data_IF_586389168881
#
_entry.id   IF_586389168881
#
_cell.length_a   1.000
_cell.length_b   1.000
_cell.length_c   1.000
_cell.angle_alpha   90.00
_cell.angle_beta   90.00
_cell.angle_gamma   90.00
#
_symmetry.space_group_name_H-M   'P 1'
#
loop_
_entity.id
_entity.type
_entity.pdbx_description
1 polymer ?
#
# COMPACT_ATOMS: atom_id res chain seq x y z
N UNK A 1 -11.29 0.07 18.04
CA UNK A 1 -12.32 1.03 18.13
C UNK A 1 -12.79 1.55 16.40
N UNK A 2 -13.99 0.97 16.01
CA UNK A 2 -14.02 1.76 14.71
C UNK A 2 -15.23 2.63 14.63
N UNK A 3 -14.98 3.55 14.36
CA UNK A 3 -16.01 4.58 14.81
C UNK A 3 -16.68 5.08 13.08
N UNK A 4 -17.65 4.59 12.79
CA UNK A 4 -19.16 5.54 11.59
C UNK A 4 -18.38 5.74 10.51
N UNK A 5 -18.10 5.01 9.54
CA UNK A 5 -17.92 5.69 8.47
C UNK A 5 -19.75 6.35 7.84
N UNK A 6 -20.16 7.67 7.97
CA UNK A 6 -22.03 8.13 7.29
C UNK A 6 -21.09 7.87 5.81
N UNK A 7 -21.30 7.22 4.98
CA UNK A 7 -21.35 6.58 3.84
C UNK A 7 -22.43 7.64 2.61
N UNK A 8 -22.17 8.57 2.41
CA UNK A 8 -23.30 9.45 1.17
C UNK A 8 -22.75 9.22 0.09
N UNK A 9 -23.00 7.87 -0.42
CA UNK A 9 -22.87 7.40 -2.10
C UNK A 9 -24.06 8.52 -2.43
N UNK A 10 -23.51 9.35 -3.47
CA UNK A 10 -24.44 9.92 -4.33
C UNK A 10 -24.33 9.67 -5.87
N UNK A 11 -25.13 8.33 -5.99
CA UNK A 11 -25.06 8.27 -7.43
C UNK A 11 -26.03 9.19 -8.52
N UNK A 12 -25.37 9.61 -9.15
CA UNK A 12 -26.05 10.15 -10.50
C UNK A 12 -24.81 10.18 -11.55
N UNK A 13 -25.95 9.60 -13.00
CA UNK A 13 -25.23 9.55 -14.16
C UNK A 13 -24.76 11.28 -14.53
N UNK A 14 -23.95 11.06 -15.72
CA UNK A 14 -23.26 11.63 -17.17
C UNK A 14 -22.13 12.67 -16.66
N UNK A 15 -21.31 12.84 -17.36
CA UNK A 15 -20.43 13.91 -18.48
C UNK A 15 -19.12 14.72 -17.61
N UNK A 16 -18.87 14.81 -15.66
CA UNK A 16 -17.66 15.73 -15.43
C UNK A 16 -16.94 14.68 -14.41
N UNK A 17 -16.00 15.13 -14.09
CA UNK A 17 -14.91 15.32 -13.08
C UNK A 17 -15.03 14.34 -12.27
N UNK A 18 -14.13 13.70 -11.63
CA UNK A 18 -14.71 13.12 -10.01
C UNK A 18 -13.50 13.65 -9.16
N UNK A 19 -13.48 13.65 -8.11
CA UNK A 19 -12.73 13.64 -7.24
C UNK A 19 -13.55 13.85 -5.56
N UNK A 20 -13.11 12.97 -4.92
CA UNK A 20 -13.30 12.76 -3.15
C UNK A 20 -12.68 13.37 -2.56
N UNK A 21 -13.48 15.10 -1.66
CA UNK A 21 -12.45 15.57 -0.54
C UNK A 21 -12.64 14.73 0.86
N UNK A 22 -11.84 13.96 1.70
CA UNK A 22 -12.57 14.20 3.12
C UNK A 22 -11.97 15.65 3.98
N UNK A 23 -13.39 15.93 4.40
CA UNK A 23 -13.45 17.36 5.59
C UNK A 23 -14.34 16.30 7.15
N UNK A 24 -13.05 16.76 8.18
CA UNK A 24 -12.94 16.92 9.42
C UNK A 24 -14.08 17.74 10.08
N UNK A 25 -15.14 17.45 10.46
CA UNK A 25 -16.28 18.79 11.14
C UNK A 25 -15.66 18.32 12.09
N UNK A 26 -15.69 19.64 13.22
CA UNK A 26 -15.66 19.59 14.63
C UNK A 26 -16.68 18.95 15.68
N UNK A 27 -16.27 17.27 15.63
CA UNK A 27 -16.93 16.39 16.48
C UNK A 27 -17.10 15.33 16.04
N UNK A 28 -15.80 14.90 15.25
CA UNK A 28 -15.24 13.66 15.02
C UNK A 28 -15.91 12.59 14.20
N UNK A 29 -16.67 13.12 13.20
CA UNK A 29 -17.31 12.78 11.87
C UNK A 29 -16.86 13.13 10.30
N UNK A 30 -16.10 12.26 9.67
CA UNK A 30 -15.81 12.29 8.55
C UNK A 30 -16.42 12.58 7.20
N UNK A 31 -16.72 13.73 6.80
CA UNK A 31 -17.54 13.84 5.44
C UNK A 31 -17.04 13.29 4.12
N UNK A 32 -17.26 12.05 3.35
CA UNK A 32 -17.01 12.67 1.73
C UNK A 32 -17.79 13.09 0.87
N UNK A 33 -17.48 14.25 0.09
CA UNK A 33 -18.33 14.71 -0.81
C UNK A 33 -17.84 14.59 -2.40
N UNK A 34 -17.98 13.95 -2.77
CA UNK A 34 -17.94 13.82 -4.61
C UNK A 34 -18.48 15.30 -5.14
N UNK A 35 -17.01 16.04 -5.65
CA UNK A 35 -17.19 17.09 -6.29
C UNK A 35 -17.55 17.50 -7.51
N UNK A 36 -18.50 18.07 -8.34
CA UNK A 36 -18.57 18.33 -9.53
C UNK A 36 -17.93 19.64 -9.84
N UNK A 37 -17.38 20.47 -8.93
CA UNK A 37 -17.18 21.95 -8.99
C UNK A 37 -15.91 21.87 -7.87
N UNK A 38 -14.86 22.65 -7.93
CA UNK A 38 -13.69 23.00 -7.21
C UNK A 38 -14.74 23.62 -6.14
N UNK A 39 -13.56 23.06 -4.56
CA UNK A 39 -14.18 23.63 -3.25
C UNK A 39 -14.13 25.57 -3.50
N UNK A 40 -14.90 25.55 -2.92
CA UNK A 40 -14.62 27.55 -2.85
C UNK A 40 -13.42 27.70 -1.59
N UNK A 41 -12.63 29.32 -1.96
CA UNK A 41 -11.40 29.53 -1.40
C UNK A 41 -11.48 29.66 0.07
N UNK A 42 -13.32 29.81 0.51
CA UNK A 42 -13.70 29.88 1.85
C UNK A 42 -13.56 28.01 2.43
N UNK A 43 -13.57 27.11 1.84
CA UNK A 43 -13.58 25.68 2.49
C UNK A 43 -12.36 25.23 2.76
N UNK A 44 -11.36 25.69 1.96
CA UNK A 44 -9.71 25.71 1.89
C UNK A 44 -9.57 25.23 3.41
N UNK A 45 -9.49 25.55 4.62
CA UNK A 45 -8.71 25.72 5.60
C UNK A 45 -9.58 24.07 5.82
N UNK A 46 -10.32 23.93 5.86
CA UNK A 46 -11.27 22.49 6.79
C UNK A 46 -10.90 20.89 5.99
N UNK A 47 -10.05 21.60 4.59
CA UNK A 47 -10.01 20.10 3.50
C UNK A 47 -8.34 19.45 3.72
N UNK A 48 -8.38 18.32 4.09
CA UNK A 48 -7.41 17.34 5.06
C UNK A 48 -7.07 16.53 3.77
N UNK A 49 -8.18 15.81 3.06
CA UNK A 49 -7.57 14.76 2.32
C UNK A 49 -8.06 15.10 0.92
N UNK A 50 -7.62 14.85 -0.10
CA UNK A 50 -8.09 15.30 -1.68
C UNK A 50 -7.85 13.49 -2.13
N UNK A 51 -8.66 12.89 -3.30
CA UNK A 51 -8.40 11.60 -3.56
C UNK A 51 -9.28 11.98 -5.26
N UNK A 52 -8.66 12.16 -6.39
CA UNK A 52 -8.92 12.28 -7.85
C UNK A 52 -8.54 10.76 -8.28
N UNK A 53 -10.02 10.62 -9.16
CA UNK A 53 -10.48 8.85 -9.28
C UNK A 53 -10.29 9.68 -10.90
N UNK A 54 -9.42 9.60 -11.46
CA UNK A 54 -8.89 9.54 -13.01
C UNK A 54 -8.31 8.44 -13.69
N UNK A 55 -9.02 8.27 -14.52
CA UNK A 55 -8.23 7.26 -15.68
C UNK A 55 -8.14 7.88 -16.97
N UNK A 56 -7.20 7.11 -17.53
CA UNK A 56 -6.64 7.66 -19.16
C UNK A 56 -8.48 7.58 -20.03
N UNK A 57 -9.13 6.69 -19.65
CA UNK A 57 -10.77 7.17 -20.66
C UNK A 57 -11.22 8.81 -20.16
N UNK A 58 -10.76 9.56 -19.28
CA UNK A 58 -11.09 10.96 -18.76
C UNK A 58 -9.90 11.69 -19.31
N UNK A 59 -9.33 11.14 -20.36
CA UNK A 59 -7.95 12.22 -20.91
C UNK A 59 -8.80 13.36 -21.47
N UNK A 60 -9.61 12.75 -22.50
CA UNK A 60 -10.42 13.98 -23.41
C UNK A 60 -11.47 15.48 -22.62
N UNK A 61 -11.75 14.49 -21.14
CA UNK A 61 -11.99 15.90 -20.18
C UNK A 61 -11.46 16.38 -19.60
N UNK A 62 -10.04 16.24 -19.01
CA UNK A 62 -9.37 17.09 -18.91
C UNK A 62 -8.93 18.06 -19.58
N UNK A 63 -9.88 19.60 -19.21
CA UNK A 63 -9.43 20.89 -19.73
C UNK A 63 -8.22 21.60 -19.08
N UNK A 64 -8.36 21.66 -17.94
CA UNK A 64 -7.27 22.37 -17.05
C UNK A 64 -6.84 21.34 -15.82
N UNK A 65 -5.89 21.62 -14.99
CA UNK A 65 -4.90 21.23 -13.96
C UNK A 65 -5.62 21.93 -12.99
N UNK A 66 -5.86 20.92 -11.87
CA UNK A 66 -6.70 21.78 -10.49
C UNK A 66 -5.42 22.99 -9.73
N UNK A 67 -6.05 24.06 -10.21
CA UNK A 67 -4.82 25.26 -9.54
C UNK A 67 -5.52 25.89 -8.01
N UNK A 68 -5.72 24.87 -7.47
CA UNK A 68 -6.30 25.08 -5.85
C UNK A 68 -5.64 24.45 -5.29
N UNK A 69 -4.82 23.00 -5.37
CA UNK A 69 -4.48 22.60 -4.73
C UNK A 69 -3.19 22.52 -3.77
N UNK A 70 -2.64 23.76 -4.06
CA UNK A 70 -1.58 24.83 -3.50
C UNK A 70 -1.81 26.11 -2.72
N UNK A 71 -3.44 25.73 -2.41
CA UNK A 71 -3.95 26.75 -1.68
C UNK A 71 -4.09 25.92 -0.35
N UNK A 72 -4.08 24.40 -0.50
CA UNK A 72 -5.10 23.85 0.54
C UNK A 72 -3.50 23.33 1.70
N UNK A 73 -3.40 24.38 2.75
CA UNK A 73 -2.28 24.58 3.84
C UNK A 73 -2.96 23.52 5.22
N UNK A 74 -3.80 22.76 4.65
CA UNK A 74 -3.98 21.55 5.84
C UNK A 74 -4.32 20.39 5.37
N UNK A 75 -3.91 20.80 3.44
CA UNK A 75 -4.02 19.17 3.19
C UNK A 75 -2.71 18.12 3.25
N UNK A 76 -3.54 16.61 4.03
CA UNK A 76 -2.23 15.78 4.35
C UNK A 76 -2.33 14.67 4.00
N UNK A 77 -3.65 13.98 2.78
CA UNK A 77 -3.19 13.74 1.97
C UNK A 77 -3.89 14.00 1.02
N UNK A 78 -3.21 13.25 -0.70
CA UNK A 78 -3.55 13.39 -1.72
C UNK A 78 -3.18 12.06 -2.53
N UNK A 79 -4.45 12.07 -3.17
CA UNK A 79 -4.17 11.19 -4.29
C UNK A 79 -4.63 11.69 -5.45
N UNK A 80 -3.15 11.68 -6.74
CA UNK A 80 -3.49 11.95 -7.77
C UNK A 80 -2.51 10.99 -9.19
N UNK A 81 -3.33 11.32 -10.31
CA UNK A 81 -2.37 10.74 -11.28
C UNK A 81 -0.99 11.03 -11.59
N UNK A 82 0.13 10.41 -11.27
CA UNK A 82 1.78 10.40 -11.50
C UNK A 82 2.09 11.26 -12.58
N UNK A 83 1.18 11.43 -13.82
CA UNK A 83 1.77 12.69 -14.68
C UNK A 83 1.00 13.40 -14.18
N UNK A 84 0.69 14.19 -12.79
CA UNK A 84 0.26 15.58 -12.23
C UNK A 84 1.45 16.09 -11.70
N UNK A 85 2.36 15.07 -10.89
CA UNK A 85 3.31 15.52 -10.21
C UNK A 85 4.40 17.08 -10.67
N UNK A 86 4.36 17.21 -12.37
CA UNK A 86 4.99 18.44 -12.16
C UNK A 86 4.32 19.47 -13.04
N UNK A 87 3.07 19.39 -13.04
CA UNK A 87 1.78 20.07 -13.59
C UNK A 87 0.89 21.10 -12.69
N UNK A 88 0.69 20.58 -11.19
CA UNK A 88 0.24 20.88 -10.28
C UNK A 88 1.54 21.86 -9.05
N UNK A 89 0.84 22.72 -8.44
CA UNK A 89 1.55 23.25 -7.00
C UNK A 89 0.85 22.32 -6.60
N UNK A 90 2.02 21.43 -5.23
CA UNK A 90 1.50 20.51 -4.51
C UNK A 90 2.08 20.98 -2.94
N UNK A 91 1.01 21.02 -1.97
CA UNK A 91 1.87 21.78 -0.81
C UNK A 91 2.40 20.69 -0.36
N UNK A 92 3.79 21.29 0.21
CA UNK A 92 4.72 20.30 0.80
C UNK A 92 4.85 19.62 2.50
N UNK A 93 3.67 19.81 2.93
CA UNK A 93 2.86 19.40 4.29
C UNK A 93 2.85 18.36 4.58
N UNK A 94 2.28 17.67 3.18
CA UNK A 94 1.75 16.14 2.70
C UNK A 94 2.20 15.42 3.53
N UNK A 95 1.57 14.11 4.29
CA UNK A 95 1.67 13.41 4.84
C UNK A 95 1.53 12.07 4.22
N UNK A 96 0.78 11.81 3.41
CA UNK A 96 0.33 10.65 2.55
C UNK A 96 0.16 11.29 1.08
N UNK A 97 1.01 10.58 -0.10
CA UNK A 97 0.78 10.82 -1.37
C UNK A 97 0.33 9.55 -2.29
N UNK A 98 -0.25 8.62 -3.10
CA UNK A 98 -1.05 8.08 -3.57
C UNK A 98 -1.01 8.53 -5.06
N UNK A 99 -0.16 7.74 -5.83
CA UNK A 99 -0.02 7.92 -7.57
C UNK A 99 -0.33 7.36 -7.97
N UNK A 100 -1.77 7.11 -8.82
CA UNK A 100 -2.40 6.39 -9.81
C UNK A 100 -1.87 6.76 -11.31
N UNK A 101 -2.45 5.67 -12.14
CA UNK A 101 -2.00 5.15 -13.33
C UNK A 101 -1.76 6.69 -14.24
N UNK A 102 -0.79 6.72 -14.98
CA UNK A 102 -1.16 8.77 -15.62
C UNK A 102 -2.53 8.62 -16.14
N UNK A 103 -2.92 9.53 -16.62
CA UNK A 103 -4.00 9.84 -17.83
C UNK A 103 -3.76 9.84 -18.87
N UNK A 104 -2.97 10.53 -19.28
CA UNK A 104 -2.57 10.53 -20.97
C UNK A 104 -1.87 9.09 -20.89
N UNK A 105 -1.32 9.11 -22.63
CA UNK A 105 -0.52 7.88 -23.02
C UNK A 105 0.71 8.22 -23.25
N UNK A 106 1.68 7.86 -22.03
CA UNK A 106 2.75 8.51 -21.95
C UNK A 106 3.94 7.44 -22.09
N UNK A 107 4.82 7.24 -23.31
CA UNK A 107 5.65 6.31 -23.95
C UNK A 107 7.08 6.38 -23.13
N UNK A 108 7.24 7.16 -22.28
CA UNK A 108 8.53 8.22 -21.85
C UNK A 108 8.43 6.73 -20.35
N UNK A 109 9.82 7.42 -19.48
CA UNK A 109 9.86 7.06 -18.13
C UNK A 109 9.49 8.28 -17.69
N UNK A 110 8.62 8.05 -16.27
CA UNK A 110 8.41 9.13 -15.52
C UNK A 110 9.28 9.14 -14.36
N UNK A 111 9.46 10.74 -14.14
CA UNK A 111 10.53 11.32 -13.34
C UNK A 111 9.89 11.75 -12.44
N UNK A 112 10.51 11.84 -10.95
CA UNK A 112 9.90 12.53 -10.23
C UNK A 112 10.70 13.85 -10.16
N UNK A 113 10.32 15.03 -9.74
CA UNK A 113 10.49 16.62 -9.93
C UNK A 113 11.64 16.63 -9.06
N UNK A 114 12.91 17.05 -9.35
CA UNK A 114 14.37 16.76 -8.49
C UNK A 114 14.15 17.97 -7.44
N UNK A 115 13.44 19.11 -7.73
CA UNK A 115 13.03 20.20 -6.97
C UNK A 115 11.69 19.54 -5.62
N UNK A 116 11.09 19.14 -6.17
CA UNK A 116 9.67 18.56 -5.25
C UNK A 116 10.57 17.48 -3.94
N UNK A 117 10.33 17.98 -2.59
CA UNK A 117 10.89 17.80 -1.60
C UNK A 117 9.57 17.83 -0.91
N UNK A 118 9.43 16.52 -0.44
CA UNK A 118 8.13 16.51 0.74
C UNK A 118 9.07 15.87 2.15
N UNK A 119 9.40 16.68 3.09
CA UNK A 119 10.07 15.99 4.15
C UNK A 119 8.78 15.32 4.92
N UNK A 120 7.39 15.86 5.02
CA UNK A 120 6.70 15.71 5.77
C UNK A 120 5.81 13.94 5.66
N UNK A 121 6.83 13.59 3.88
CA UNK A 121 5.64 12.45 3.76
C UNK A 121 6.03 11.02 4.20
N UNK A 122 4.98 10.38 4.82
CA UNK A 122 5.32 9.09 5.48
C UNK A 122 5.03 7.92 4.89
N UNK A 123 4.03 8.32 3.84
CA UNK A 123 3.82 7.14 3.15
C UNK A 123 3.44 7.92 1.71
N UNK A 124 3.90 6.80 0.71
CA UNK A 124 4.15 7.24 -0.77
C UNK A 124 3.52 5.52 -1.37
N UNK A 125 2.47 5.54 -2.26
CA UNK A 125 2.19 4.44 -3.26
C UNK A 125 2.26 5.30 -4.25
N UNK A 126 3.41 4.20 -5.17
CA UNK A 126 3.57 4.11 -6.64
C UNK A 126 2.24 3.36 -7.76
N UNK A 127 1.92 4.06 -8.51
CA UNK A 127 0.91 2.65 -9.24
C UNK A 127 1.60 1.47 -9.73
N UNK A 128 0.96 0.88 -9.60
CA UNK A 128 1.22 -0.67 -10.25
C UNK A 128 1.74 -0.60 -12.29
N UNK A 129 2.41 -1.43 -12.89
CA UNK A 129 2.23 -1.43 -14.48
C UNK A 129 2.83 0.08 -14.76
N UNK A 130 3.47 1.07 -14.28
CA UNK A 130 4.02 2.21 -14.99
C UNK A 130 5.38 1.62 -15.12
N UNK A 131 5.80 2.18 -16.57
CA UNK A 131 7.18 2.20 -16.70
C UNK A 131 8.13 2.67 -15.66
N UNK A 132 9.48 2.13 -15.00
CA UNK A 132 10.05 2.30 -14.44
C UNK A 132 10.33 3.84 -13.80
N UNK A 133 9.73 4.24 -11.68
CA UNK A 133 9.71 5.33 -12.06
C UNK A 133 10.51 6.08 -11.08
N UNK A 134 11.89 7.27 -11.75
CA UNK A 134 13.06 7.47 -11.48
C UNK A 134 12.37 9.02 -10.55
N UNK A 135 12.92 8.51 -8.74
CA UNK A 135 12.71 9.37 -8.04
C UNK A 135 14.25 8.73 -7.57
N UNK A 136 14.36 10.23 -6.60
CA UNK A 136 15.79 10.09 -5.00
C UNK A 136 15.18 9.81 -3.93
N UNK A 137 15.82 9.35 -3.25
CA UNK A 137 15.30 8.91 -1.90
C UNK A 137 15.18 10.19 -0.95
N UNK A 138 16.14 11.35 -1.59
CA UNK A 138 15.98 12.42 -0.95
C UNK A 138 14.76 13.38 -0.95
N UNK A 139 14.01 12.98 -1.96
CA UNK A 139 12.47 13.63 -2.10
C UNK A 139 12.11 13.11 -1.02
N UNK A 140 11.99 12.39 0.13
CA UNK A 140 11.23 12.20 0.95
C UNK A 140 11.82 11.14 1.92
N UNK A 141 12.59 12.32 2.47
CA UNK A 141 13.57 11.63 3.56
C UNK A 141 13.37 11.00 5.18
N UNK A 142 11.96 11.12 5.38
CA UNK A 142 11.23 10.73 6.68
C UNK A 142 9.96 9.82 6.28
N UNK A 143 10.08 9.17 4.95
CA UNK A 143 9.35 7.96 4.87
C UNK A 143 9.07 7.15 5.29
N UNK A 144 7.69 6.38 6.44
CA UNK A 144 8.07 5.27 6.98
C UNK A 144 7.07 3.56 5.83
N UNK A 145 6.59 4.03 5.28
CA UNK A 145 5.85 3.52 4.17
C UNK A 145 6.15 3.47 3.02
N UNK A 146 6.07 2.78 1.93
CA UNK A 146 6.24 2.37 0.67
C UNK A 146 5.28 1.43 0.02
N UNK A 147 4.83 1.55 -0.74
CA UNK A 147 4.19 0.82 -1.89
C UNK A 147 4.22 0.78 -3.22
N UNK A 148 5.07 -0.51 -3.77
CA UNK A 148 6.12 0.01 -4.78
C UNK A 148 5.81 -1.36 -5.54
N UNK A 149 4.81 -1.15 -7.02
CA UNK A 149 5.16 -2.85 -7.61
C UNK A 149 6.62 -2.41 -8.37
N UNK A 150 6.81 -4.01 -8.29
CA UNK A 150 8.32 -4.58 -8.94
C UNK A 150 8.21 -5.37 -10.29
N UNK A 151 6.62 -5.72 -10.87
CA UNK A 151 6.78 -5.38 -11.97
C UNK A 151 7.76 -4.85 -13.57
N UNK A 152 7.53 -3.93 -13.26
CA UNK A 152 8.54 -2.99 -14.02
C UNK A 152 10.48 -3.61 -13.97
N UNK A 153 10.43 -4.06 -13.05
CA UNK A 153 12.03 -4.26 -12.28
C UNK A 153 12.47 -5.49 -12.80
N UNK A 154 13.60 -5.06 -13.83
CA UNK A 154 14.37 -6.38 -14.55
C UNK A 154 15.69 -6.70 -13.36
N UNK A 155 15.78 -6.10 -12.21
CA UNK A 155 17.12 -6.40 -11.67
C UNK A 155 16.57 -5.46 -9.95
N UNK A 156 17.59 -5.82 -9.50
CA UNK A 156 17.64 -5.53 -7.72
C UNK A 156 18.22 -3.44 -7.95
N UNK A 157 18.71 -2.89 -8.80
CA UNK A 157 19.01 -1.49 -8.76
C UNK A 157 17.66 -0.56 -8.13
N UNK A 158 16.16 -1.02 -8.38
CA UNK A 158 15.55 -0.01 -7.92
C UNK A 158 15.46 -0.43 -6.12
N UNK A 159 15.47 -1.35 -5.80
CA UNK A 159 15.21 -2.08 -4.20
C UNK A 159 16.43 -1.46 -3.70
N UNK A 160 17.70 -1.57 -4.51
CA UNK A 160 18.94 -0.86 -3.49
C UNK A 160 18.46 0.67 -3.30
N UNK A 161 18.17 1.00 -4.31
CA UNK A 161 18.05 2.66 -3.87
C UNK A 161 16.78 3.21 -3.12
N UNK A 162 15.89 1.90 -2.82
CA UNK A 162 14.80 2.31 -1.98
C UNK A 162 14.70 1.58 -0.27
N UNK A 163 16.27 0.58 -0.53
CA UNK A 163 16.79 0.67 0.98
C UNK A 163 17.68 1.47 1.73
N UNK A 164 18.16 2.71 0.64
CA UNK A 164 18.84 3.82 1.63
C UNK A 164 17.84 4.64 2.46
N UNK A 165 16.29 4.35 2.39
CA UNK A 165 15.59 5.20 3.05
C UNK A 165 15.75 4.35 4.14
N UNK A 166 16.35 6.15 5.43
CA UNK A 166 16.65 5.18 6.56
C UNK A 166 15.56 4.95 7.92
N UNK A 167 14.13 5.66 7.10
CA UNK A 167 12.95 5.44 8.50
C UNK A 167 12.04 4.53 7.89
N UNK A 168 12.70 3.52 7.08
CA UNK A 168 11.26 2.45 6.88
C UNK A 168 10.68 1.12 7.63
N UNK A 169 9.69 1.40 7.90
CA UNK A 169 8.87 0.52 8.81
C UNK A 169 7.97 -0.37 8.02
N UNK A 170 7.29 0.09 7.00
CA UNK A 170 5.86 -0.66 6.33
C UNK A 170 6.62 -0.75 4.69
N UNK A 171 6.79 -2.13 4.47
CA UNK A 171 6.95 -2.36 3.05
C UNK A 171 5.49 -3.09 2.36
N UNK A 172 5.29 -2.30 1.24
CA UNK A 172 3.73 -3.26 0.37
C UNK A 172 4.64 -3.58 -0.94
N UNK A 173 4.81 -4.80 -1.52
CA UNK A 173 5.85 -5.45 -2.95
C UNK A 173 4.96 -5.82 -3.65
N UNK A 174 4.69 -5.25 -4.82
CA UNK A 174 3.79 -6.00 -5.95
C UNK A 174 4.54 -6.63 -6.87
N UNK A 175 4.40 -7.68 -7.53
CA UNK A 175 4.79 -8.23 -8.70
C UNK A 175 6.00 -8.67 -8.78
N UNK A 176 7.22 -9.08 -7.23
CA UNK A 176 8.62 -9.62 -7.46
C UNK A 176 9.44 -10.21 -8.58
N UNK A 177 8.25 -11.01 -9.06
CA UNK A 177 8.18 -12.45 -9.80
C UNK A 177 9.81 -13.16 -8.65
N UNK A 178 10.85 -13.10 -9.48
CA UNK A 178 11.87 -13.98 -9.02
C UNK A 178 13.30 -12.96 -8.39
N UNK A 179 12.60 -12.02 -8.19
CA UNK A 179 13.72 -10.67 -7.75
C UNK A 179 13.74 -11.67 -6.17
N UNK A 180 14.88 -11.08 -5.35
CA UNK A 180 15.15 -11.68 -4.11
C UNK A 180 15.26 -9.83 -3.79
N UNK A 181 14.45 -9.98 -3.09
CA UNK A 181 14.37 -8.16 -2.45
C UNK A 181 14.86 -8.11 -0.60
N UNK A 182 14.69 -9.61 -0.41
CA UNK A 182 14.84 -9.47 1.35
C UNK A 182 16.12 -8.71 1.79
N UNK A 183 17.11 -9.04 1.12
CA UNK A 183 18.45 -8.88 2.03
C UNK A 183 18.54 -7.23 2.17
N UNK A 184 18.39 -6.52 1.18
CA UNK A 184 18.16 -5.14 0.83
C UNK A 184 17.62 -4.49 2.30
N UNK A 185 16.80 -5.02 3.09
CA UNK A 185 15.91 -4.22 4.21
C UNK A 185 16.28 -5.22 5.66
N UNK A 186 17.31 -6.36 5.46
CA UNK A 186 17.55 -6.71 6.81
C UNK A 186 18.20 -5.80 8.19
N UNK A 187 18.43 -4.73 7.48
CA UNK A 187 19.26 -3.43 8.74
C UNK A 187 18.45 -2.04 9.04
N UNK A 188 16.88 -3.28 8.31
CA UNK A 188 15.72 -1.91 8.79
C UNK A 188 15.13 -2.30 9.93
N UNK A 189 14.17 -1.87 10.27
CA UNK A 189 13.24 -1.74 11.54
C UNK A 189 12.10 -2.03 10.94
N UNK A 190 11.89 -3.20 9.73
CA UNK A 190 10.56 -3.48 9.18
C UNK A 190 9.50 -4.15 10.52
N UNK A 191 8.37 -3.65 10.66
CA UNK A 191 7.22 -4.35 11.31
C UNK A 191 6.07 -4.85 10.17
N UNK A 192 5.85 -4.12 9.50
CA UNK A 192 5.14 -4.56 8.17
C UNK A 192 5.33 -5.10 7.09
N UNK A 193 4.71 -6.20 6.74
CA UNK A 193 5.17 -6.67 5.01
C UNK A 193 4.01 -7.22 4.53
N UNK A 194 3.79 -6.61 3.34
CA UNK A 194 2.72 -7.19 2.21
C UNK A 194 3.30 -7.76 0.95
N UNK A 195 2.62 -8.73 0.70
CA UNK A 195 3.42 -9.46 -0.60
C UNK A 195 2.35 -9.50 -1.11
N UNK A 196 2.13 -9.03 -2.80
CA UNK A 196 1.47 -9.22 -3.77
C UNK A 196 1.46 -9.83 -5.09
N UNK A 197 0.70 -10.81 -5.60
CA UNK A 197 1.24 -11.56 -6.91
C UNK A 197 2.49 -11.43 -6.90
N UNK A 198 3.76 -12.18 -6.30
CA UNK A 198 4.86 -12.46 -6.68
C UNK A 198 4.97 -13.89 -6.53
N UNK A 199 4.60 -14.08 -8.12
CA UNK A 199 4.53 -15.64 -8.88
C UNK A 199 5.46 -15.81 -9.51
N UNK A 200 6.59 -15.41 -9.09
CA UNK A 200 7.95 -16.19 -10.11
C UNK A 200 8.10 -17.72 -9.32
N UNK A 201 8.49 -18.72 -9.93
CA UNK A 201 8.91 -20.11 -9.57
C UNK A 201 9.81 -20.31 -8.45
N UNK A 202 10.97 -19.15 -8.19
CA UNK A 202 11.72 -19.23 -7.54
C UNK A 202 11.99 -17.75 -6.89
N UNK A 203 10.79 -17.42 -6.21
CA UNK A 203 10.40 -16.29 -5.40
C UNK A 203 10.82 -17.02 -4.41
N UNK A 204 12.46 -15.82 -3.31
CA UNK A 204 12.82 -16.52 -2.07
C UNK A 204 12.16 -15.99 -0.89
N UNK A 205 10.96 -16.29 -0.79
CA UNK A 205 9.97 -16.60 0.37
C UNK A 205 10.77 -16.67 1.82
N UNK A 206 11.61 -17.56 1.35
CA UNK A 206 12.23 -18.84 2.49
C UNK A 206 13.22 -17.04 3.80
N UNK A 207 13.58 -16.51 2.81
CA UNK A 207 14.56 -15.09 3.07
C UNK A 207 13.52 -14.24 4.17
N UNK A 208 12.27 -14.15 4.35
CA UNK A 208 11.45 -13.64 5.18
C UNK A 208 12.14 -13.32 6.75
N UNK A 209 12.83 -14.63 7.14
CA UNK A 209 12.97 -14.90 8.32
C UNK A 209 14.15 -13.75 8.70
N UNK A 210 15.10 -13.26 7.93
CA UNK A 210 15.57 -11.81 8.09
C UNK A 210 15.25 -10.58 8.77
N UNK A 211 13.97 -10.65 8.73
CA UNK A 211 13.34 -9.14 9.31
C UNK A 211 12.73 -9.43 11.05
N UNK A 212 13.74 -9.54 11.58
CA UNK A 212 13.86 -9.88 12.91
C UNK A 212 12.81 -8.62 13.92
N UNK A 213 12.15 -7.72 13.49
CA UNK A 213 11.15 -6.63 14.08
C UNK A 213 9.85 -6.81 13.11
N UNK A 214 9.71 -8.33 12.48
CA UNK A 214 8.24 -8.01 11.95
C UNK A 214 6.88 -8.30 12.69
N UNK A 215 5.82 -7.75 12.78
CA UNK A 215 4.94 -7.67 13.58
C UNK A 215 3.86 -8.46 12.42
N UNK A 216 3.61 -7.77 11.84
CA UNK A 216 2.74 -8.20 10.72
C UNK A 216 3.37 -8.55 9.32
N UNK A 217 2.59 -9.80 8.98
CA UNK A 217 2.88 -10.33 7.80
C UNK A 217 1.79 -10.58 6.81
N UNK A 218 1.24 -9.93 5.57
CA UNK A 218 0.77 -10.16 4.96
C UNK A 218 0.89 -10.85 3.60
N UNK A 219 0.70 -11.91 2.81
CA UNK A 219 0.82 -11.98 1.64
C UNK A 219 -0.17 -13.17 0.80
N UNK A 220 -0.86 -12.17 -0.70
CA UNK A 220 -1.25 -12.51 -1.55
C UNK A 220 -0.28 -13.10 -2.47
N UNK A 221 -1.44 -14.08 -2.76
CA UNK A 221 -1.04 -14.66 -4.71
C UNK A 221 0.52 -14.66 -4.98
N UNK A 222 0.95 -15.81 -4.01
CA UNK A 222 2.70 -16.06 -4.76
C UNK A 222 2.05 -17.51 -5.17
N UNK A 223 3.34 -17.74 -5.86
CA UNK A 223 3.46 -19.35 -6.52
C UNK A 223 4.22 -20.75 -6.15
N UNK A 224 5.21 -20.30 -5.11
CA UNK A 224 6.09 -20.86 -4.19
C UNK A 224 5.23 -21.61 -3.36
N UNK A 225 6.12 -22.16 -2.52
CA UNK A 225 5.60 -23.17 -1.54
C UNK A 225 5.06 -22.28 -0.37
N UNK A 226 4.89 -22.07 0.63
CA UNK A 226 4.90 -21.09 1.80
C UNK A 226 4.44 -22.16 2.84
N UNK A 227 5.96 -22.25 3.59
CA UNK A 227 6.15 -23.08 4.75
C UNK A 227 6.06 -22.61 5.89
N UNK A 228 4.85 -23.10 6.65
CA UNK A 228 4.12 -22.13 7.86
C UNK A 228 5.23 -22.17 9.45
N UNK A 229 6.80 -23.03 9.25
CA UNK A 229 7.94 -23.47 9.85
C UNK A 229 8.70 -22.02 10.02
N UNK A 230 8.21 -22.08 8.92
CA UNK A 230 9.38 -20.46 9.04
C UNK A 230 8.70 -19.14 9.89
N UNK A 231 7.69 -19.52 10.30
CA UNK A 231 7.50 -17.84 10.96
C UNK A 231 7.52 -18.62 12.55
N UNK A 232 8.20 -19.67 12.60
CA UNK A 232 8.81 -19.94 14.21
C UNK A 232 9.90 -18.80 14.02
N UNK A 233 10.95 -18.28 13.10
CA UNK A 233 12.07 -17.90 13.22
C UNK A 233 11.88 -15.83 13.28
N UNK A 234 9.93 -15.97 13.01
CA UNK A 234 9.34 -14.26 12.80
C UNK A 234 8.85 -14.25 14.41
N UNK A 235 9.93 -14.15 15.61
CA UNK A 235 9.56 -13.88 16.92
C UNK A 235 8.66 -12.41 17.14
N UNK A 236 8.57 -12.17 16.50
CA UNK A 236 7.50 -10.60 17.07
C UNK A 236 6.43 -10.43 16.24
N UNK A 237 5.86 -11.50 15.42
CA UNK A 237 4.94 -11.56 14.70
C UNK A 237 3.74 -11.95 15.78
N UNK A 238 2.51 -10.85 15.26
CA UNK A 238 1.24 -11.19 15.79
C UNK A 238 -0.31 -10.92 15.02
N UNK A 239 0.28 -10.49 13.74
CA UNK A 239 -0.66 -10.59 13.03
C UNK A 239 -0.02 -11.38 11.24
N UNK A 240 -0.86 -12.62 11.10
CA UNK A 240 -0.60 -13.45 9.83
C UNK A 240 -2.00 -13.29 8.65
N UNK A 241 -1.77 -13.03 7.57
CA UNK A 241 -2.24 -13.17 6.71
C UNK A 241 -2.09 -13.52 5.32
N UNK A 242 -2.70 -14.79 5.09
CA UNK A 242 -2.28 -15.79 3.84
C UNK A 242 -3.80 -15.56 2.99
N UNK A 243 -3.41 -15.05 1.57
CA UNK A 243 -4.35 -15.05 0.95
C UNK A 243 -3.99 -15.97 -0.32
N UNK A 244 -5.14 -16.60 -1.19
CA UNK A 244 -5.59 -16.98 -2.63
C UNK A 244 -3.58 -17.46 -2.34
N UNK A 245 -3.22 -18.62 -1.74
CA UNK A 245 -1.83 -19.34 -1.45
C UNK A 245 -2.31 -20.52 -1.74
N UNK A 246 -2.09 -20.93 -3.17
CA UNK A 246 -2.20 -22.38 -3.28
C UNK A 246 -1.42 -23.95 -2.35
N UNK A 247 -0.56 -23.52 -2.52
CA UNK A 247 0.61 -24.78 -1.01
C UNK A 247 0.50 -23.96 -0.13
N UNK A 248 0.09 -24.21 1.03
CA UNK A 248 0.38 -23.93 2.13
C UNK A 248 0.65 -25.16 2.65
N UNK A 249 1.69 -25.52 3.88
CA UNK A 249 2.03 -26.71 4.57
C UNK A 249 2.74 -26.38 6.10
N UNK A 250 2.28 -27.24 6.82
CA UNK A 250 3.06 -27.51 7.68
C UNK A 250 2.47 -26.34 8.96
N UNK A 251 0.72 -26.10 8.28
CA UNK A 251 -0.26 -24.65 9.02
C UNK A 251 0.21 -25.15 10.54
N UNK A 252 -0.07 -26.57 11.15
CA UNK A 252 0.48 -26.50 12.67
C UNK A 252 1.37 -26.01 13.20
N UNK A 253 2.26 -25.56 12.74
CA UNK A 253 3.20 -24.33 13.55
C UNK A 253 2.90 -22.98 13.71
N UNK A 254 1.61 -22.98 13.13
CA UNK A 254 1.11 -21.67 13.84
C UNK A 254 0.70 -21.72 15.43
N UNK A 255 0.35 -22.88 15.82
CA UNK A 255 -0.32 -23.40 16.76
C UNK A 255 0.85 -23.18 17.80
N UNK A 256 2.34 -23.52 17.63
CA UNK A 256 3.61 -23.18 18.05
C UNK A 256 3.93 -21.83 18.35
N UNK A 257 3.29 -21.06 17.24
CA UNK A 257 4.20 -19.45 17.23
C UNK A 257 3.59 -18.64 18.85
N UNK A 258 4.61 -18.24 19.70
CA UNK A 258 3.95 -17.55 20.68
C UNK A 258 3.28 -16.40 20.73
N UNK A 259 3.12 -14.92 19.83
CA UNK A 259 2.79 -14.43 19.35
C UNK A 259 1.50 -14.15 18.87
N UNK A 260 1.51 -14.82 17.72
CA UNK A 260 0.59 -14.84 16.69
C UNK A 260 -0.74 -15.04 17.15
N UNK A 261 -1.30 -13.96 17.01
CA UNK A 261 -2.86 -13.39 17.73
C UNK A 261 -3.79 -13.11 16.97
N UNK A 262 -3.67 -12.85 15.48
CA UNK A 262 -4.29 -12.28 14.72
C UNK A 262 -4.22 -12.85 13.44
N UNK A 263 -5.39 -13.88 12.67
CA UNK A 263 -4.99 -14.95 11.85
C UNK A 263 -6.01 -14.64 10.93
N UNK A 264 -5.57 -14.77 9.74
CA UNK A 264 -6.53 -14.30 8.29
C UNK A 264 -5.89 -15.57 7.03
N UNK A 265 -6.94 -16.82 7.09
CA UNK A 265 -6.16 -17.71 5.90
C UNK A 265 -7.33 -17.98 5.11
N UNK A 266 -7.22 -17.47 3.77
CA UNK A 266 -8.64 -17.68 2.70
C UNK A 266 -7.99 -17.83 1.46
N UNK A 267 -8.82 -19.04 0.47
CA UNK A 267 -8.57 -19.32 -0.53
C UNK A 267 -7.25 -19.92 -0.65
N UNK A 268 -6.83 -20.82 0.15
CA UNK A 268 -5.21 -21.23 0.59
C UNK A 268 -5.63 -22.72 0.13
N UNK A 269 -6.33 -23.22 -0.52
CA UNK A 269 -6.70 -24.70 -0.92
C UNK A 269 -7.06 -25.42 0.46
N UNK A 270 -7.25 -25.10 1.24
CA UNK A 270 -7.55 -25.93 2.74
C UNK A 270 -6.33 -26.52 3.24
N UNK A 271 -5.20 -25.75 3.32
CA UNK A 271 -4.13 -26.62 4.51
C UNK A 271 -4.87 -27.35 5.73
N UNK A 272 -5.75 -27.24 5.97
CA UNK A 272 -6.17 -27.54 7.60
C UNK A 272 -6.71 -28.89 7.22
N UNK A 273 -6.31 -29.24 6.24
CA UNK A 273 -6.97 -30.87 5.72
C UNK A 273 -6.44 -32.09 6.82
N UNK A 274 -5.57 -32.03 7.45
CA UNK A 274 -5.00 -32.99 7.53
C UNK A 274 -4.81 -32.80 9.84
N UNK A 275 -4.80 -31.81 9.90
CA UNK A 275 -4.94 -31.34 11.38
C UNK A 275 -6.38 -30.64 11.74
N UNK A 276 -7.19 -30.69 10.91
CA UNK A 276 -8.46 -29.78 11.16
C UNK A 276 -8.46 -28.92 11.87
N UNK A 277 -8.95 -27.82 11.33
CA UNK A 277 -9.60 -26.18 12.03
C UNK A 277 -9.97 -26.48 13.54
N UNK A 278 -9.99 -26.85 14.34
CA UNK A 278 -10.55 -27.49 15.48
C UNK A 278 -9.51 -27.14 16.50
N UNK A 279 -8.47 -27.24 16.41
CA UNK A 279 -7.08 -26.86 17.10
C UNK A 279 -6.79 -25.51 17.12
N UNK A 280 -7.37 -24.62 16.33
CA UNK A 280 -7.23 -23.26 15.71
C UNK A 280 -8.02 -22.67 17.03
N UNK A 281 -9.57 -22.89 16.72
CA UNK A 281 -10.42 -22.40 17.40
C UNK A 281 -10.64 -22.68 18.89
N UNK A 282 -9.80 -23.43 19.70
CA UNK A 282 -9.53 -23.67 20.40
C UNK A 282 -8.71 -22.98 21.27
N UNK A 283 -7.44 -22.14 20.60
CA UNK A 283 -7.01 -21.10 20.95
C UNK A 283 -7.40 -19.85 21.09
N UNK A 284 -6.91 -19.06 21.93
CA UNK A 284 -7.67 -17.84 22.37
C UNK A 284 -6.82 -16.89 21.60
N UNK A 285 -7.29 -16.85 20.10
CA UNK A 285 -6.93 -15.39 19.04
C UNK A 285 -8.07 -14.24 19.42
N UNK A 286 -7.42 -12.71 19.07
CA UNK A 286 -7.92 -11.66 19.10
C UNK A 286 -8.60 -11.77 17.96
N UNK A 287 -8.25 -12.41 16.89
CA UNK A 287 -9.12 -12.11 15.69
C UNK A 287 -8.79 -13.85 14.63
N UNK A 288 -9.62 -14.93 14.59
CA UNK A 288 -9.18 -16.06 13.53
C UNK A 288 -10.38 -15.57 12.32
N UNK A 289 -10.21 -15.72 11.17
CA UNK A 289 -10.73 -16.41 10.19
C UNK A 289 -10.13 -16.91 9.50
N UNK A 290 -10.57 -18.22 9.45
CA UNK A 290 -9.35 -19.26 8.70
C UNK A 290 -11.35 -20.40 8.20
N UNK A 291 -12.22 -19.64 8.02
CA UNK A 291 -13.82 -20.66 7.66
C UNK A 291 -13.20 -20.58 5.83
N UNK A 292 -12.82 -19.61 4.90
CA UNK A 292 -12.40 -20.15 3.69
C UNK A 292 -11.43 -20.56 3.07
N UNK A 293 -9.91 -20.57 4.03
CA UNK A 293 -8.51 -21.45 4.19
C UNK A 293 -9.06 -22.39 2.82
#
# INVERSE_FOLDING_TARGET
MYTQIKKVIINADSTNWYFSIEKQDFGGNVEYRQYLDFPNENEYLDIKSITFSITSSDEDKIKEYPNFIGKLLNLKSLTIPIDWLDKIEIPLNIEVLKLTSPVSNFDGQHKWPSDLIFKNLKYLVIPELVKPYLFNVLNFPNIEWIDYDLAPEKNTNRVNELSKLNNLKHLIFGHAKNLDIFPFFFDHKIETLELFACIGKNFPIEKIIGFKSLKSLYINNISVVFDCAILLDLEELEELNLLNIKNVINVEKILEHKKINKILIKACNNPFKQIGKNAFFEKEYNSLDINYA
#
